data_IF_492161347833
#
_entry.id   IF_492161347833
#
_cell.length_a   1.000
_cell.length_b   1.000
_cell.length_c   1.000
_cell.angle_alpha   90.00
_cell.angle_beta   90.00
_cell.angle_gamma   90.00
#
_symmetry.space_group_name_H-M   'P 1'
#
loop_
_entity.id
_entity.type
_entity.pdbx_description
1 polymer ?
#
# COMPACT_ATOMS: atom_id res chain seq x y z
N UNK A 1 -6.76 36.13 -45.16
CA UNK A 1 -6.81 34.68 -45.52
C UNK A 1 -8.44 34.95 -45.27
N UNK A 2 -9.03 33.95 -45.82
CA UNK A 2 -10.94 33.69 -45.27
C UNK A 2 -10.63 32.11 -44.75
N UNK A 3 -10.97 32.38 -43.79
CA UNK A 3 -11.41 31.07 -43.01
C UNK A 3 -13.23 31.15 -42.63
N UNK A 4 -13.61 29.30 -42.85
CA UNK A 4 -14.82 29.17 -42.88
C UNK A 4 -15.31 29.20 -41.20
N UNK A 5 -14.45 29.21 -40.33
CA UNK A 5 -14.99 29.04 -38.96
C UNK A 5 -15.10 30.33 -38.63
N UNK A 6 -15.92 30.59 -37.62
CA UNK A 6 -16.16 31.93 -36.63
C UNK A 6 -15.63 32.20 -36.01
N UNK A 7 -15.36 33.10 -35.48
CA UNK A 7 -14.39 33.59 -34.25
C UNK A 7 -15.46 33.38 -32.68
N UNK A 8 -16.76 33.83 -32.94
CA UNK A 8 -17.39 33.52 -31.69
C UNK A 8 -17.43 31.96 -31.41
N UNK A 9 -17.75 31.20 -32.31
CA UNK A 9 -17.96 29.14 -32.03
C UNK A 9 -16.70 28.86 -31.73
N UNK A 10 -15.58 29.45 -32.21
CA UNK A 10 -14.12 28.74 -31.68
C UNK A 10 -13.85 28.98 -30.06
N UNK A 11 -13.98 30.65 -29.58
CA UNK A 11 -14.23 31.34 -28.75
C UNK A 11 -14.93 30.51 -27.92
N UNK A 12 -16.13 30.14 -28.04
CA UNK A 12 -16.97 28.80 -27.15
C UNK A 12 -16.67 27.41 -27.19
N UNK A 13 -15.92 27.05 -28.05
CA UNK A 13 -15.72 25.57 -28.06
C UNK A 13 -14.12 25.53 -27.32
N UNK A 14 -13.44 26.57 -26.99
CA UNK A 14 -12.13 26.67 -26.48
C UNK A 14 -12.45 27.24 -25.04
N UNK A 15 -13.48 27.71 -24.71
CA UNK A 15 -13.83 28.02 -23.50
C UNK A 15 -14.32 26.26 -22.66
N UNK A 16 -15.55 25.55 -23.34
CA UNK A 16 -15.56 24.15 -22.94
C UNK A 16 -13.99 23.47 -23.00
N UNK A 17 -13.61 23.38 -23.73
CA UNK A 17 -12.07 22.92 -23.46
C UNK A 17 -11.10 23.29 -22.23
N UNK A 18 -11.31 24.52 -21.85
CA UNK A 18 -11.03 25.11 -20.92
C UNK A 18 -11.56 24.69 -19.04
N UNK A 19 -12.68 24.33 -19.45
CA UNK A 19 -13.61 23.49 -18.62
C UNK A 19 -12.78 22.31 -18.05
N UNK A 20 -13.13 21.41 -19.46
CA UNK A 20 -12.86 19.92 -19.10
C UNK A 20 -11.28 20.57 -18.59
N UNK A 21 -10.57 20.87 -18.91
CA UNK A 21 -9.13 20.74 -18.33
C UNK A 21 -9.00 21.35 -16.92
N UNK A 22 -9.61 22.03 -16.56
CA UNK A 22 -9.66 22.84 -15.48
C UNK A 22 -10.51 21.82 -14.56
N UNK A 23 -10.84 20.98 -14.76
CA UNK A 23 -11.99 19.92 -14.02
C UNK A 23 -11.21 18.74 -14.07
N UNK A 24 -10.25 18.55 -15.12
CA UNK A 24 -9.28 17.53 -15.24
C UNK A 24 -8.06 17.46 -14.57
N UNK A 25 -7.69 19.01 -14.16
CA UNK A 25 -6.80 19.72 -13.37
C UNK A 25 -7.28 18.91 -11.56
N UNK A 26 -8.16 19.09 -11.16
CA UNK A 26 -8.71 19.32 -9.90
C UNK A 26 -8.66 17.81 -9.43
N UNK A 27 -9.11 16.68 -10.68
CA UNK A 27 -8.86 15.75 -10.03
C UNK A 27 -7.73 14.97 -10.08
N UNK A 28 -6.57 15.14 -10.94
CA UNK A 28 -5.03 14.44 -11.05
C UNK A 28 -4.41 15.77 -10.54
N UNK A 29 -4.01 16.08 -8.91
CA UNK A 29 -3.48 17.43 -8.89
C UNK A 29 -1.72 16.23 -9.03
N UNK A 30 -1.42 15.26 -9.63
CA UNK A 30 0.01 14.74 -9.92
C UNK A 30 0.73 13.82 -8.38
N UNK A 31 1.49 13.80 -8.42
CA UNK A 31 1.91 12.86 -7.31
C UNK A 31 2.03 13.42 -5.96
N UNK A 32 2.11 12.75 -4.53
CA UNK A 32 1.68 13.59 -3.34
C UNK A 32 3.52 13.10 -2.95
N UNK A 33 4.19 14.01 -2.93
CA UNK A 33 5.51 14.46 -2.10
C UNK A 33 5.71 13.64 -1.10
N UNK A 34 7.09 13.12 -1.33
CA UNK A 34 7.36 12.66 0.40
C UNK A 34 7.96 11.04 0.03
N UNK A 35 8.88 10.78 1.03
CA UNK A 35 9.28 9.40 1.51
C UNK A 35 7.95 8.86 1.90
N UNK A 36 8.02 7.75 0.88
CA UNK A 36 6.60 6.56 1.11
C UNK A 36 7.41 5.35 1.90
N UNK A 37 6.72 4.82 2.63
CA UNK A 37 7.37 3.61 3.54
C UNK A 37 7.61 2.60 2.50
N UNK A 38 8.17 1.68 2.47
CA UNK A 38 8.65 0.74 1.78
C UNK A 38 7.50 -0.77 1.75
N UNK A 39 6.89 -0.90 2.53
CA UNK A 39 6.49 -2.11 3.14
C UNK A 39 4.89 -1.10 4.07
N UNK A 40 4.33 -2.14 4.34
CA UNK A 40 3.37 -1.93 5.49
C UNK A 40 2.89 -3.31 6.00
N UNK A 41 3.52 -3.87 7.39
CA UNK A 41 3.46 -4.97 8.07
C UNK A 41 2.37 -4.67 8.93
N UNK A 42 1.69 -5.88 8.41
CA UNK A 42 0.17 -6.37 9.28
C UNK A 42 0.56 -7.20 10.12
N UNK A 43 -0.14 -7.26 11.45
CA UNK A 43 -0.10 -7.93 12.75
C UNK A 43 -1.27 -7.97 13.08
N UNK A 44 -1.90 -9.02 13.72
CA UNK A 44 -3.20 -8.95 14.38
C UNK A 44 -2.69 -8.48 15.49
N UNK A 45 -4.13 -7.23 15.78
CA UNK A 45 -3.47 -6.32 17.01
C UNK A 45 -3.66 -7.09 18.59
N UNK A 46 -4.37 -7.92 18.97
CA UNK A 46 -3.90 -9.31 19.85
C UNK A 46 -2.40 -9.68 20.03
N UNK A 47 -1.81 -9.48 19.27
CA UNK A 47 -0.17 -10.23 19.55
C UNK A 47 0.69 -9.06 19.37
N UNK A 48 0.64 -7.74 19.45
CA UNK A 48 1.27 -6.41 19.05
C UNK A 48 1.67 -5.94 20.52
N UNK A 49 3.37 -5.70 20.83
CA UNK A 49 3.52 -5.12 21.38
C UNK A 49 4.31 -4.10 21.66
N UNK A 50 4.63 -2.92 22.53
CA UNK A 50 5.48 -2.28 22.77
C UNK A 50 6.84 -2.03 22.08
N UNK A 51 7.92 -3.08 21.61
CA UNK A 51 9.06 -3.48 21.50
C UNK A 51 8.52 -4.31 19.97
N UNK A 52 7.69 -4.05 19.35
CA UNK A 52 7.12 -5.35 18.36
C UNK A 52 7.85 -5.03 17.04
N UNK A 53 8.38 -3.73 16.69
CA UNK A 53 9.22 -3.24 15.60
C UNK A 53 10.28 -3.82 15.62
N UNK A 54 11.18 -3.37 16.75
CA UNK A 54 12.70 -3.76 17.08
C UNK A 54 12.63 -5.28 17.23
N UNK A 55 11.77 -6.12 17.63
CA UNK A 55 11.89 -7.41 18.05
C UNK A 55 11.74 -8.18 16.46
N UNK A 56 10.81 -7.36 15.54
CA UNK A 56 10.96 -7.85 14.64
C UNK A 56 11.95 -7.62 13.33
N UNK A 57 12.81 -6.64 13.41
CA UNK A 57 13.91 -6.82 12.81
C UNK A 57 15.07 -7.48 13.70
N UNK A 58 14.97 -7.75 14.91
CA UNK A 58 15.90 -8.86 15.69
C UNK A 58 15.49 -10.34 14.74
N UNK A 59 14.35 -10.50 14.78
CA UNK A 59 13.82 -11.73 14.33
C UNK A 59 14.10 -12.01 12.64
N UNK A 60 14.66 -11.12 12.15
CA UNK A 60 14.46 -10.65 10.84
C UNK A 60 16.30 -11.06 10.28
N UNK A 61 17.30 -10.03 11.57
CA UNK A 61 18.49 -10.18 11.36
C UNK A 61 18.83 -11.76 12.21
N UNK A 62 17.83 -12.34 13.05
CA UNK A 62 18.23 -13.87 13.27
C UNK A 62 17.79 -15.34 12.48
N UNK A 63 17.18 -14.82 11.15
CA UNK A 63 16.70 -15.81 10.09
C UNK A 63 18.11 -15.26 9.03
N UNK A 64 18.19 -13.99 8.78
CA UNK A 64 19.38 -13.73 7.53
C UNK A 64 20.72 -14.31 8.06
N UNK A 65 20.91 -14.44 9.65
CA UNK A 65 22.28 -14.83 10.42
C UNK A 65 22.53 -16.38 10.34
N UNK A 66 21.50 -16.82 9.97
CA UNK A 66 20.84 -18.56 10.44
C UNK A 66 21.17 -18.80 8.83
N UNK A 67 20.23 -18.57 8.11
CA UNK A 67 20.47 -18.50 6.12
C UNK A 67 20.75 -18.31 5.05
N UNK A 68 21.52 -16.94 5.63
CA UNK A 68 22.72 -16.67 4.56
C UNK A 68 23.46 -15.61 5.36
N UNK A 69 24.36 -16.23 5.90
CA UNK A 69 25.23 -15.77 7.07
C UNK A 69 26.48 -14.83 6.02
N UNK A 70 26.28 -14.71 4.65
CA UNK A 70 27.34 -13.59 3.76
C UNK A 70 26.18 -13.39 2.35
N UNK A 71 26.80 -12.00 1.97
CA UNK A 71 26.12 -11.49 0.94
C UNK A 71 26.22 -12.53 -0.42
N UNK A 72 26.76 -13.40 -0.49
CA UNK A 72 27.20 -14.50 -1.55
C UNK A 72 26.11 -15.67 -1.53
N UNK A 73 25.74 -15.84 -0.10
CA UNK A 73 24.72 -17.06 0.68
C UNK A 73 23.20 -15.99 0.29
N UNK A 74 22.96 -15.05 0.75
CA UNK A 74 22.02 -14.29 0.63
C UNK A 74 21.56 -14.42 -1.36
N UNK A 75 22.33 -13.69 -1.77
CA UNK A 75 22.33 -13.70 -3.13
C UNK A 75 22.49 -14.77 -4.04
N UNK A 76 23.12 -16.15 -3.67
CA UNK A 76 22.69 -17.33 -4.56
C UNK A 76 21.01 -18.15 -4.11
N UNK A 77 20.47 -17.51 -2.65
CA UNK A 77 19.00 -17.53 -2.37
C UNK A 77 18.36 -16.91 -3.20
N UNK A 78 17.96 -15.89 -3.71
CA UNK A 78 17.28 -14.70 -3.95
C UNK A 78 17.47 -14.61 -5.68
N UNK A 79 18.78 -14.96 -6.14
CA UNK A 79 19.18 -14.52 -7.67
C UNK A 79 19.74 -13.34 -7.67
N UNK A 80 20.72 -12.57 -6.68
CA UNK A 80 20.49 -11.70 -6.90
C UNK A 80 22.19 -11.17 -7.89
N UNK A 81 22.31 -10.40 -8.42
CA UNK A 81 23.59 -10.19 -9.06
C UNK A 81 24.98 -10.22 -8.36
N UNK A 82 25.89 -10.53 -8.50
CA UNK A 82 27.05 -11.02 -7.96
C UNK A 82 27.35 -9.71 -7.39
N UNK A 83 27.68 -9.02 -8.15
CA UNK A 83 28.28 -6.87 -7.85
C UNK A 83 27.38 -6.21 -7.44
N UNK A 84 26.24 -6.64 -7.11
CA UNK A 84 25.41 -6.05 -6.35
C UNK A 84 25.17 -6.65 -5.04
N UNK A 85 25.62 -7.81 -4.23
CA UNK A 85 25.29 -8.61 -3.26
C UNK A 85 25.61 -8.06 -2.61
N UNK A 86 27.25 -7.73 -2.08
CA UNK A 86 27.95 -6.85 -1.05
C UNK A 86 27.13 -6.08 -0.49
N UNK A 87 26.57 -4.83 -1.42
CA UNK A 87 26.54 -3.32 -1.33
C UNK A 87 24.84 -3.71 -0.50
N UNK A 88 23.96 -4.59 -1.27
CA UNK A 88 22.46 -4.53 -0.87
C UNK A 88 22.99 -5.53 0.47
N UNK A 89 23.52 -6.60 0.96
CA UNK A 89 23.74 -7.06 2.29
C UNK A 89 24.17 -6.21 2.98
N UNK A 90 24.62 -5.08 3.18
CA UNK A 90 25.44 -4.74 3.70
C UNK A 90 24.20 -3.31 4.28
N UNK A 91 23.63 -2.90 3.40
CA UNK A 91 21.51 -2.03 3.31
C UNK A 91 21.16 -2.64 4.19
N UNK A 92 20.42 -3.94 3.63
CA UNK A 92 20.07 -5.16 4.60
C UNK A 92 19.96 -5.51 5.91
N UNK A 93 21.17 -5.53 6.30
CA UNK A 93 21.90 -5.49 7.99
C UNK A 93 21.67 -4.21 8.60
N UNK A 94 22.05 -3.26 8.19
CA UNK A 94 21.60 -1.99 8.60
C UNK A 94 20.36 -1.04 8.98
N UNK A 95 19.21 -2.02 7.92
CA UNK A 95 17.48 -1.25 7.60
C UNK A 95 17.25 -1.94 8.89
N UNK A 96 17.80 -3.58 8.74
CA UNK A 96 17.00 -4.70 10.02
C UNK A 96 17.41 -3.98 11.61
N UNK A 97 18.78 -3.43 11.60
CA UNK A 97 19.01 -3.34 12.77
C UNK A 97 18.32 -1.80 13.34
N UNK A 98 18.55 -0.65 12.44
CA UNK A 98 18.48 0.46 12.83
C UNK A 98 16.84 1.05 12.57
N UNK A 99 16.41 0.26 11.71
CA UNK A 99 14.71 1.10 11.05
C UNK A 99 14.24 -0.52 10.10
N UNK A 100 13.54 -1.33 11.21
CA UNK A 100 13.37 -2.36 10.28
C UNK A 100 11.63 -2.61 9.72
N UNK A 101 10.89 -1.85 10.62
CA UNK A 101 10.05 -1.38 9.99
C UNK A 101 9.76 -0.15 9.72
N UNK A 102 9.04 0.00 8.39
CA UNK A 102 8.49 1.27 8.46
C UNK A 102 7.16 2.33 8.31
N UNK A 103 6.43 0.71 8.22
CA UNK A 103 4.42 1.05 8.23
C UNK A 103 4.36 -0.24 9.03
N UNK A 104 3.38 -0.25 10.17
CA UNK A 104 2.90 -0.95 10.92
C UNK A 104 1.19 -1.05 10.85
N UNK A 105 0.09 -1.56 10.51
CA UNK A 105 -0.95 -1.67 10.77
C UNK A 105 -1.25 -2.95 12.02
N UNK A 106 -2.01 -2.41 12.33
CA UNK A 106 -2.78 -3.65 13.52
C UNK A 106 -4.01 -4.16 12.92
N UNK A 107 -3.97 -4.94 12.92
CA UNK A 107 -5.18 -6.18 12.08
C UNK A 107 -6.66 -6.23 12.94
N UNK A 108 -7.46 -5.27 12.60
CA UNK A 108 -9.17 -6.08 12.98
C UNK A 108 -9.72 -6.58 12.19
N UNK A 109 -9.04 -6.90 10.90
CA UNK A 109 -10.33 -7.43 9.98
C UNK A 109 -10.31 -9.11 10.02
N UNK A 110 -9.46 -9.58 10.25
CA UNK A 110 -9.06 -10.82 10.21
C UNK A 110 -8.92 -11.70 12.38
N UNK A 111 -10.72 -12.41 12.31
CA UNK A 111 -9.90 -13.44 13.26
C UNK A 111 -10.82 -13.36 14.95
N UNK A 112 -11.31 -12.14 15.15
CA UNK A 112 -11.58 -11.94 16.60
C UNK A 112 -12.46 -12.44 16.76
N UNK A 113 -12.72 -13.26 17.61
CA UNK A 113 -13.90 -14.17 18.00
C UNK A 113 -14.11 -13.89 18.97
N UNK A 114 -14.27 -12.78 20.03
CA UNK A 114 -15.05 -12.13 21.10
C UNK A 114 -15.66 -10.83 21.00
N UNK A 115 -16.72 -10.52 21.05
CA UNK A 115 -16.91 -8.42 21.09
C UNK A 115 -15.87 -8.09 21.62
N UNK A 116 -16.59 -8.87 23.38
CA UNK A 116 -15.68 -8.00 24.55
C UNK A 116 -14.47 -7.81 24.61
N UNK A 117 -13.33 -8.53 24.06
CA UNK A 117 -12.02 -8.28 24.41
C UNK A 117 -11.18 -7.52 23.32
N UNK A 118 -12.41 -6.55 21.84
CA UNK A 118 -11.89 -6.21 20.73
C UNK A 118 -12.08 -4.39 21.20
N UNK A 119 -13.10 -4.26 22.38
CA UNK A 119 -12.64 -3.21 22.72
C UNK A 119 -11.80 -2.19 23.19
N UNK A 120 -11.38 -3.69 24.35
CA UNK A 120 -9.86 -3.38 24.80
C UNK A 120 -8.44 -3.68 24.45
N UNK A 121 -8.65 -4.53 23.10
CA UNK A 121 -7.63 -4.09 22.09
C UNK A 121 -7.51 -3.06 21.44
N UNK A 122 -8.01 -2.94 20.66
CA UNK A 122 -8.77 -1.23 20.34
C UNK A 122 -8.06 -0.03 20.92
N UNK A 123 -8.68 0.15 22.38
CA UNK A 123 -8.22 0.82 23.22
C UNK A 123 -6.21 0.57 23.76
N UNK A 124 -5.92 -0.60 23.62
CA UNK A 124 -4.82 -0.93 23.92
C UNK A 124 -4.12 -0.46 22.36
N UNK A 125 -4.36 -0.88 21.11
CA UNK A 125 -3.86 -0.58 19.76
C UNK A 125 -3.99 1.09 19.72
N UNK A 126 -4.49 1.99 20.32
CA UNK A 126 -4.59 3.41 20.76
C UNK A 126 -2.87 4.07 21.47
N UNK A 127 -2.87 2.78 22.18
CA UNK A 127 -1.54 3.37 23.47
C UNK A 127 -0.39 2.36 22.74
N UNK A 128 -0.28 2.03 22.23
CA UNK A 128 0.83 0.91 21.28
C UNK A 128 1.24 2.21 19.96
N UNK A 129 0.21 2.82 19.79
CA UNK A 129 0.35 3.80 18.19
C UNK A 129 0.85 4.99 18.97
N UNK A 130 0.99 5.75 20.15
CA UNK A 130 1.74 6.65 21.09
C UNK A 130 3.00 6.32 21.23
N UNK A 131 3.15 5.00 21.48
CA UNK A 131 5.04 4.83 21.93
C UNK A 131 5.79 4.25 20.42
N UNK A 132 5.39 3.75 19.64
CA UNK A 132 5.57 3.39 18.34
C UNK A 132 6.68 4.85 17.40
N UNK A 133 7.79 4.82 17.51
CA UNK A 133 8.34 6.20 16.82
C UNK A 133 8.85 5.52 15.31
N UNK A 134 7.65 5.06 14.55
CA UNK A 134 7.54 4.85 13.22
C UNK A 134 7.08 5.46 12.38
N UNK A 135 7.64 5.82 11.16
CA UNK A 135 7.43 6.54 9.97
C UNK A 135 5.92 6.67 9.85
N UNK A 136 5.30 5.67 9.86
CA UNK A 136 3.68 5.50 9.97
C UNK A 136 3.47 4.40 10.60
N UNK A 137 2.30 4.65 11.39
CA UNK A 137 1.32 3.10 11.87
C UNK A 137 0.12 3.85 11.95
N UNK A 138 -0.80 2.33 12.49
CA UNK A 138 -2.33 2.69 12.31
C UNK A 138 -2.84 1.46 12.68
N UNK A 139 -4.09 1.29 12.26
CA UNK A 139 -5.22 0.37 12.16
C UNK A 139 -5.17 -0.28 10.71
N UNK A 140 -5.83 -1.51 10.48
CA UNK A 140 -6.72 -1.89 9.17
C UNK A 140 -7.90 -2.22 10.11
N UNK A 141 -9.15 -1.72 9.85
CA UNK A 141 -10.65 -1.89 10.35
C UNK A 141 -11.05 -3.25 9.29
N UNK A 142 -12.29 -3.96 10.09
CA UNK A 142 -13.12 -4.86 9.41
C UNK A 142 -13.88 -3.91 8.44
N UNK A 143 -14.88 -5.08 7.43
CA UNK A 143 -14.96 -4.61 6.09
C UNK A 143 -16.69 -4.08 6.51
N UNK A 144 -16.84 -3.32 6.06
CA UNK A 144 -18.71 -2.65 5.94
C UNK A 144 -19.18 -3.76 4.76
N UNK A 145 -19.56 -5.24 4.81
CA UNK A 145 -20.60 -5.87 3.99
C UNK A 145 -21.24 -6.52 5.16
N UNK A 146 -21.14 -6.49 5.66
CA UNK A 146 -23.04 -6.65 6.69
C UNK A 146 -23.23 -5.73 7.98
N UNK A 147 -24.19 -5.46 8.78
CA UNK A 147 -24.84 -4.42 9.42
C UNK A 147 -23.88 -4.52 10.59
N UNK A 148 -23.24 -6.10 10.85
CA UNK A 148 -22.81 -6.35 12.15
C UNK A 148 -21.37 -6.25 11.98
N UNK A 149 -20.88 -6.27 11.08
CA UNK A 149 -19.12 -6.13 10.45
C UNK A 149 -19.21 -4.65 10.42
N UNK A 150 -20.07 -3.86 9.88
CA UNK A 150 -19.85 -2.44 9.98
C UNK A 150 -20.38 -1.80 11.42
N UNK A 151 -20.84 -2.14 12.17
CA UNK A 151 -21.26 -1.95 13.78
C UNK A 151 -19.63 -1.80 14.37
N UNK A 152 -19.41 -3.17 14.14
CA UNK A 152 -18.03 -3.23 15.36
C UNK A 152 -16.85 -2.55 14.48
N UNK A 153 -16.24 -2.64 13.10
CA UNK A 153 -15.58 -1.81 12.41
C UNK A 153 -15.70 -0.13 12.65
N UNK A 154 -16.72 0.25 12.91
CA UNK A 154 -17.11 1.77 12.85
C UNK A 154 -16.60 1.98 14.59
N UNK A 155 -16.84 1.04 15.69
CA UNK A 155 -16.62 0.88 16.68
C UNK A 155 -15.07 0.49 17.24
N UNK A 156 -14.22 -0.19 16.67
CA UNK A 156 -13.31 -0.45 16.53
C UNK A 156 -12.56 1.43 16.33
N UNK A 157 -12.87 1.49 15.35
CA UNK A 157 -11.96 2.95 14.37
C UNK A 157 -12.53 4.50 15.69
N UNK A 158 -13.73 4.32 16.33
CA UNK A 158 -14.64 5.25 17.28
C UNK A 158 -13.14 5.29 18.58
N UNK A 159 -12.80 4.18 19.02
CA UNK A 159 -12.64 3.78 20.23
C UNK A 159 -11.01 3.85 20.09
N UNK A 160 -10.16 3.73 18.64
CA UNK A 160 -9.09 3.87 18.31
C UNK A 160 -8.83 5.43 18.19
N UNK A 161 -9.41 6.34 17.20
CA UNK A 161 -9.30 7.73 17.19
C UNK A 161 -9.44 8.58 18.23
N UNK A 162 -10.92 8.08 18.98
CA UNK A 162 -10.78 9.17 20.27
C UNK A 162 -10.14 8.84 21.38
N UNK A 163 -9.23 7.70 21.27
CA UNK A 163 -8.40 7.47 22.22
C UNK A 163 -7.44 8.02 22.40
N UNK A 164 -6.49 7.97 20.84
CA UNK A 164 -5.56 8.58 20.18
C UNK A 164 -5.23 9.57 20.02
N UNK A 165 -6.52 10.83 19.68
CA UNK A 165 -6.85 12.18 20.13
C UNK A 165 -6.37 12.80 18.75
N UNK A 166 -6.12 12.25 17.38
CA UNK A 166 -5.50 12.11 16.43
C UNK A 166 -5.44 11.16 15.02
N UNK A 167 -5.26 11.69 13.95
CA UNK A 167 -5.37 10.69 12.61
C UNK A 167 -4.34 9.37 13.00
N UNK A 168 -4.62 8.05 12.87
CA UNK A 168 -3.93 7.44 12.65
C UNK A 168 -3.69 7.20 11.18
N UNK A 169 -2.67 6.11 11.02
CA UNK A 169 -3.28 5.65 9.02
C UNK A 169 -4.37 4.88 9.28
N UNK A 170 -4.94 4.70 8.51
CA UNK A 170 -6.28 3.64 8.68
C UNK A 170 -6.31 3.47 7.31
N UNK A 171 -6.52 1.67 7.24
CA UNK A 171 -6.68 0.79 5.94
C UNK A 171 -8.24 0.27 5.49
N UNK A 172 -8.55 0.44 5.02
CA UNK A 172 -10.51 0.15 4.57
C UNK A 172 -10.40 -0.97 3.66
N UNK A 173 -10.42 -2.26 4.69
CA UNK A 173 -11.12 -3.21 3.39
C UNK A 173 -12.24 -3.97 3.29
N UNK A 174 -12.75 -4.85 2.41
CA UNK A 174 -13.62 -5.53 1.64
C UNK A 174 -14.70 -3.82 0.59
N UNK A 175 -14.01 -3.54 0.45
CA UNK A 175 -14.49 -2.57 -0.66
C UNK A 175 -14.84 -3.08 -2.11
N UNK A 176 -15.85 -2.90 -2.21
CA UNK A 176 -16.90 -3.67 -3.83
C UNK A 176 -17.60 -2.43 -4.13
N UNK A 177 -17.45 -1.22 -3.47
CA UNK A 177 -18.17 -0.04 -4.42
C UNK A 177 -18.20 0.92 -3.52
N UNK A 178 -18.78 2.62 -4.10
CA UNK A 178 -18.59 3.55 -4.03
C UNK A 178 -19.34 3.57 -2.61
N UNK A 179 -20.07 2.93 -2.19
CA UNK A 179 -21.41 3.77 -1.32
C UNK A 179 -20.29 3.19 0.54
N UNK A 180 -19.36 1.98 0.51
CA UNK A 180 -19.19 1.78 1.15
C UNK A 180 -18.20 2.74 1.53
N UNK A 181 -17.21 3.52 0.88
CA UNK A 181 -16.69 4.48 0.37
C UNK A 181 -17.20 6.00 1.33
N UNK A 182 -18.21 6.18 0.47
CA UNK A 182 -18.64 7.71 1.28
C UNK A 182 -19.46 7.35 2.57
N UNK A 183 -19.70 5.75 3.14
CA UNK A 183 -20.37 5.61 4.66
C UNK A 183 -18.94 6.00 5.17
N UNK A 184 -18.26 5.79 5.28
CA UNK A 184 -16.52 5.71 5.64
C UNK A 184 -16.45 7.32 5.45
N UNK A 185 -16.51 7.97 4.74
CA UNK A 185 -16.47 9.16 5.07
C UNK A 185 -16.69 10.12 5.82
N UNK A 186 -18.08 9.82 5.71
CA UNK A 186 -19.50 9.94 6.99
C UNK A 186 -18.78 9.92 8.13
N UNK A 187 -18.89 8.58 8.42
CA UNK A 187 -18.14 8.64 9.55
C UNK A 187 -16.87 9.04 10.04
N UNK A 188 -16.06 9.48 9.56
CA UNK A 188 -14.83 10.16 9.73
C UNK A 188 -15.18 11.85 9.56
N UNK A 189 -15.88 12.03 8.85
CA UNK A 189 -16.28 13.79 9.39
C UNK A 189 -16.86 13.64 10.40
N UNK A 190 -17.99 12.99 10.97
CA UNK A 190 -18.30 13.18 12.26
C UNK A 190 -17.09 12.95 13.85
N UNK A 191 -16.49 11.94 13.35
CA UNK A 191 -15.14 11.38 14.10
C UNK A 191 -14.23 13.16 14.42
N UNK A 192 -14.34 13.89 13.25
CA UNK A 192 -13.53 14.99 13.17
C UNK A 192 -13.80 16.04 13.97
N UNK A 193 -15.75 16.15 13.41
CA UNK A 193 -16.73 17.66 14.07
C UNK A 193 -15.93 17.11 15.81
N UNK A 194 -16.54 15.74 16.41
CA UNK A 194 -16.27 15.44 17.56
C UNK A 194 -15.18 15.65 18.31
N UNK A 195 -14.41 15.60 17.76
CA UNK A 195 -12.91 15.45 18.24
C UNK A 195 -12.45 16.97 18.29
N UNK A 196 -12.91 17.49 17.12
CA UNK A 196 -12.10 18.85 17.37
C UNK A 196 -10.82 18.91 15.86
N UNK A 197 -10.34 18.16 15.38
CA UNK A 197 -9.71 17.25 14.44
C UNK A 197 -10.38 18.39 13.12
N UNK A 198 -9.28 19.12 12.31
CA UNK A 198 -8.88 19.38 11.36
C UNK A 198 -9.81 18.62 9.88
N UNK A 199 -10.71 19.24 9.47
CA UNK A 199 -11.74 18.45 7.94
C UNK A 199 -10.62 17.71 6.96
N UNK A 200 -11.20 16.65 7.14
CA UNK A 200 -10.21 15.98 5.99
C UNK A 200 -8.96 15.47 6.64
N UNK A 201 -8.58 15.47 8.01
CA UNK A 201 -7.52 15.00 8.58
C UNK A 201 -7.60 13.66 8.55
N UNK A 202 -8.61 12.79 9.26
CA UNK A 202 -8.72 11.70 8.47
C UNK A 202 -8.70 11.09 7.55
N UNK A 203 -7.50 10.47 7.19
CA UNK A 203 -7.58 10.01 5.58
C UNK A 203 -7.45 8.28 5.64
N UNK A 204 -7.32 8.03 4.55
CA UNK A 204 -7.65 6.29 4.30
C UNK A 204 -6.68 5.70 3.37
N UNK A 205 -6.65 4.66 3.41
CA UNK A 205 -5.98 3.41 1.99
C UNK A 205 -6.96 2.70 1.85
N UNK A 206 -7.33 2.60 0.78
CA UNK A 206 -8.59 1.05 0.37
C UNK A 206 -7.91 -0.12 0.08
N UNK A 207 -8.03 -1.41 0.41
CA UNK A 207 -7.81 -2.50 0.17
C UNK A 207 -9.15 -2.67 -1.10
N UNK A 208 -8.01 -3.36 -2.31
CA UNK A 208 -8.82 -3.79 -3.39
C UNK A 208 -8.74 -5.20 -3.88
N UNK A 209 -9.44 -6.11 -3.38
CA UNK A 209 -9.39 -7.47 -3.26
C UNK A 209 -10.68 -8.25 -3.82
N UNK A 210 -11.45 -7.25 -5.10
CA UNK A 210 -12.54 -8.04 -5.63
C UNK A 210 -12.39 -7.80 -6.91
N UNK A 211 -13.09 -8.30 -7.89
CA UNK A 211 -13.58 -7.92 -9.24
C UNK A 211 -13.82 -7.21 -9.44
N UNK A 212 -15.35 -6.79 -8.77
CA UNK A 212 -16.33 -5.31 -8.50
C UNK A 212 -15.25 -4.25 -8.35
N UNK A 213 -14.29 -4.42 -7.31
CA UNK A 213 -13.49 -3.34 -7.07
C UNK A 213 -12.34 -2.62 -8.29
N UNK A 214 -12.38 -3.73 -9.19
CA UNK A 214 -11.22 -2.96 -10.45
C UNK A 214 -12.41 -2.92 -11.78
N UNK A 215 -13.41 -4.07 -11.66
CA UNK A 215 -14.18 -3.26 -12.91
C UNK A 215 -15.86 -3.39 -12.35
N UNK A 216 -16.39 -2.12 -12.00
CA UNK A 216 -17.64 -1.96 -12.05
C UNK A 216 -18.76 -2.06 -12.36
N UNK A 217 -20.06 -3.08 -11.87
CA UNK A 217 -21.51 -3.23 -12.47
C UNK A 217 -21.69 -2.99 -13.78
N UNK A 218 -21.29 -1.72 -14.08
CA UNK A 218 -21.24 -0.94 -15.55
C UNK A 218 -20.23 -1.13 -16.26
N UNK A 219 -19.38 -2.06 -15.83
CA UNK A 219 -17.98 -2.63 -16.92
C UNK A 219 -17.14 -1.52 -16.91
N UNK A 220 -17.26 -0.25 -16.06
CA UNK A 220 -16.39 0.45 -15.95
C UNK A 220 -15.31 0.36 -15.00
N UNK A 221 -13.66 0.72 -14.90
CA UNK A 221 -12.85 0.89 -14.27
C UNK A 221 -13.59 1.81 -12.52
N UNK A 222 -13.15 0.76 -11.79
CA UNK A 222 -14.36 1.22 -10.53
C UNK A 222 -13.29 2.15 -9.49
N UNK A 223 -11.76 2.55 -9.94
CA UNK A 223 -10.83 2.61 -9.23
C UNK A 223 -10.93 4.09 -9.20
N UNK A 224 -11.30 5.18 -10.12
CA UNK A 224 -11.65 6.40 -10.44
C UNK A 224 -12.77 6.95 -9.77
N UNK A 225 -13.33 6.44 -9.50
CA UNK A 225 -14.76 5.87 -8.98
C UNK A 225 -14.58 5.97 -7.43
N UNK A 226 -13.95 4.90 -7.32
CA UNK A 226 -13.50 4.54 -5.75
C UNK A 226 -12.67 6.03 -4.93
N UNK A 227 -11.76 6.52 -5.52
CA UNK A 227 -10.82 7.47 -4.89
C UNK A 227 -11.64 8.95 -5.34
N UNK A 228 -12.66 9.13 -5.90
CA UNK A 228 -13.84 10.61 -5.78
C UNK A 228 -14.40 10.19 -4.84
N UNK A 229 -15.06 9.33 -4.63
CA UNK A 229 -15.85 8.58 -3.36
C UNK A 229 -15.55 9.13 -1.86
N UNK A 230 -13.97 9.01 -1.90
CA UNK A 230 -13.27 9.48 -0.54
C UNK A 230 -12.71 10.67 -0.32
N UNK A 231 -13.52 12.10 -1.34
CA UNK A 231 -13.74 13.52 -1.31
C UNK A 231 -12.02 13.97 -0.81
N UNK A 232 -10.93 13.15 -0.77
CA UNK A 232 -9.38 13.64 -0.78
C UNK A 232 -9.03 13.12 -0.24
N UNK A 233 -9.72 12.02 1.09
CA UNK A 233 -9.40 11.15 1.61
C UNK A 233 -8.50 10.16 1.40
N UNK A 234 -9.18 9.62 0.36
CA UNK A 234 -8.01 8.10 0.03
C UNK A 234 -6.30 8.40 -0.23
N UNK A 235 -5.55 7.64 0.40
CA UNK A 235 -3.93 7.94 0.30
C UNK A 235 -3.48 7.12 -0.46
N UNK A 236 -3.98 5.99 -0.59
CA UNK A 236 -3.25 4.70 -0.81
C UNK A 236 -4.19 3.33 -1.16
N UNK A 237 -3.88 2.76 -2.39
CA UNK A 237 -4.40 2.00 -2.73
C UNK A 237 -3.68 0.00 -2.23
N UNK A 238 -3.99 -0.75 -1.74
CA UNK A 238 -3.38 -2.17 -1.44
C UNK A 238 -4.20 -2.98 -2.37
N UNK A 239 -3.51 -3.75 -3.36
CA UNK A 239 -3.46 -4.81 -4.08
C UNK A 239 -3.23 -6.36 -3.48
N UNK A 240 -4.83 -6.87 -2.61
CA UNK A 240 -5.07 -7.95 -2.43
C UNK A 240 -5.08 -9.33 -3.15
N UNK A 241 -3.64 -9.71 -3.75
CA UNK A 241 -3.71 -10.64 -5.28
C UNK A 241 -4.16 -11.46 -4.53
N UNK A 242 -3.79 -12.26 -3.65
CA UNK A 242 -4.49 -13.88 -3.32
C UNK A 242 -6.35 -13.96 -3.12
N UNK A 243 -6.74 -13.09 -2.14
CA UNK A 243 -8.20 -12.47 -2.47
C UNK A 243 -8.61 -12.63 -3.72
N UNK A 244 -8.21 -11.44 -4.37
CA UNK A 244 -8.62 -11.38 -5.53
C UNK A 244 -8.85 -12.44 -6.72
N UNK A 245 -7.23 -13.42 -6.75
CA UNK A 245 -7.15 -14.48 -7.03
C UNK A 245 -8.48 -15.59 -7.13
N UNK A 246 -8.60 -15.37 -5.89
CA UNK A 246 -9.72 -16.31 -5.31
C UNK A 246 -10.82 -16.03 -5.74
N UNK A 247 -11.22 -14.77 -5.69
CA UNK A 247 -12.54 -14.06 -6.02
C UNK A 247 -12.85 -14.37 -7.43
N UNK A 248 -11.73 -14.48 -8.23
CA UNK A 248 -11.88 -14.59 -9.51
C UNK A 248 -12.19 -16.25 -9.70
N UNK A 249 -11.90 -17.07 -8.93
CA UNK A 249 -11.89 -18.25 -9.16
C UNK A 249 -11.11 -19.14 -9.68
N UNK A 250 -9.73 -18.59 -9.20
CA UNK A 250 -8.67 -19.43 -9.36
C UNK A 250 -7.86 -20.05 -7.59
N UNK A 251 -7.34 -20.66 -7.95
CA UNK A 251 -5.95 -21.06 -6.54
C UNK A 251 -5.87 -19.33 -6.70
N UNK A 252 -4.87 -19.90 -5.58
CA UNK A 252 -3.96 -18.67 -5.18
C UNK A 252 -2.74 -18.26 -5.95
N UNK A 253 -2.75 -17.09 -6.40
CA UNK A 253 -1.63 -16.97 -6.94
C UNK A 253 -1.40 -15.76 -7.83
N UNK A 254 -0.37 -14.69 -6.46
CA UNK A 254 -0.43 -13.90 -6.69
C UNK A 254 0.54 -13.02 -8.44
N UNK A 255 0.91 -14.41 -8.77
CA UNK A 255 1.82 -14.05 -10.23
C UNK A 255 0.78 -14.55 -11.21
N UNK A 256 -0.35 -14.99 -11.44
CA UNK A 256 -1.21 -15.10 -11.89
C UNK A 256 -1.64 -14.14 -13.02
N UNK A 257 -1.49 -14.00 -14.61
CA UNK A 257 -2.24 -12.66 -15.12
C UNK A 257 -3.28 -12.13 -15.08
N UNK A 258 -4.48 -12.44 -13.99
CA UNK A 258 -5.43 -12.21 -14.09
C UNK A 258 -5.19 -10.88 -13.16
N UNK A 259 -4.05 -11.04 -11.80
CA UNK A 259 -3.35 -10.19 -10.96
C UNK A 259 -2.68 -9.10 -11.58
N UNK A 260 -2.41 -9.73 -12.87
CA UNK A 260 -1.64 -8.52 -13.49
C UNK A 260 -2.40 -7.22 -14.37
N UNK A 261 -3.54 -8.03 -14.79
CA UNK A 261 -4.31 -6.92 -14.93
C UNK A 261 -5.30 -6.40 -14.24
N UNK A 262 -5.60 -6.53 -12.75
CA UNK A 262 -5.94 -6.00 -11.68
C UNK A 262 -4.80 -4.83 -11.31
N UNK A 263 -3.50 -5.05 -11.29
CA UNK A 263 -2.54 -4.11 -11.21
C UNK A 263 -2.32 -2.85 -11.74
N UNK A 264 -2.18 -3.29 -13.74
CA UNK A 264 -2.20 -1.97 -14.31
C UNK A 264 -3.30 -1.69 -14.11
N UNK A 265 -4.76 -2.07 -14.01
CA UNK A 265 -6.14 -1.25 -14.13
C UNK A 265 -6.05 -0.22 -12.65
N UNK A 266 -5.63 -0.72 -11.90
CA UNK A 266 -5.19 -0.21 -10.49
C UNK A 266 -4.35 1.13 -11.17
N UNK A 267 -3.11 0.65 -11.19
CA UNK A 267 -2.16 1.62 -12.11
C UNK A 267 -2.55 2.94 -12.79
N UNK A 268 -3.55 2.53 -13.90
CA UNK A 268 -3.93 3.56 -14.83
C UNK A 268 -5.27 4.00 -13.99
N UNK A 269 -5.83 3.41 -12.84
CA UNK A 269 -7.31 4.30 -12.37
C UNK A 269 -7.11 5.44 -11.21
N UNK A 270 -5.58 4.88 -10.61
CA UNK A 270 -4.98 6.00 -9.73
C UNK A 270 -3.96 6.82 -10.70
N UNK A 271 -3.39 7.05 -11.58
CA UNK A 271 -2.16 7.79 -12.59
C UNK A 271 -3.11 8.99 -12.64
N UNK A 272 -1.80 9.97 -11.28
CA UNK A 272 -2.06 11.52 -11.34
C UNK A 272 -3.19 11.88 -10.11
N UNK A 273 -3.59 10.99 -9.89
CA UNK A 273 -4.73 11.26 -8.68
C UNK A 273 -3.45 11.55 -6.95
N UNK A 274 -2.30 11.22 -7.32
CA UNK A 274 -1.50 11.16 -5.10
C UNK A 274 -2.10 10.21 -4.73
N UNK A 275 -2.65 9.29 -5.21
CA UNK A 275 -2.94 7.85 -4.46
C UNK A 275 -1.89 7.04 -5.21
N UNK A 276 -1.04 6.66 -3.83
CA UNK A 276 0.33 5.37 -3.87
C UNK A 276 -0.64 3.99 -4.12
N UNK A 277 0.25 3.57 -4.71
CA UNK A 277 0.32 1.95 -4.66
C UNK A 277 0.50 0.67 -3.86
N UNK A 278 0.37 0.01 -3.34
CA UNK A 278 0.80 -1.19 -2.61
C UNK A 278 0.23 -2.57 -3.08
N UNK A 279 1.27 -3.12 -3.00
CA UNK A 279 0.85 -4.93 -3.68
C UNK A 279 0.63 -6.31 -2.30
N UNK A 280 0.12 -6.82 -2.18
CA UNK A 280 -0.04 -7.85 -1.36
C UNK A 280 1.14 -8.47 -0.55
N UNK A 281 0.96 -9.48 0.26
CA UNK A 281 1.64 -10.09 0.71
C UNK A 281 2.36 -11.76 -0.38
N UNK A 282 3.11 -11.70 0.10
CA UNK A 282 3.30 -13.65 -0.40
C UNK A 282 2.63 -14.91 0.29
N UNK A 283 2.24 -15.52 -0.64
CA UNK A 283 1.77 -16.77 -0.38
C UNK A 283 2.71 -17.70 1.06
N UNK A 284 3.84 -17.88 0.02
CA UNK A 284 4.52 -18.69 1.05
C UNK A 284 5.42 -17.77 2.11
N UNK A 285 4.98 -18.13 3.54
CA UNK A 285 5.69 -17.76 4.19
C UNK A 285 7.21 -17.81 4.53
N UNK A 286 8.29 -17.55 4.63
CA UNK A 286 9.68 -17.45 5.12
C UNK A 286 10.00 -18.01 6.52
N UNK A 287 9.36 -19.42 6.77
CA UNK A 287 9.27 -20.04 8.34
C UNK A 287 9.74 -20.88 8.17
N UNK A 288 10.25 -21.84 9.39
CA UNK A 288 10.62 -23.33 9.50
C UNK A 288 11.44 -23.81 8.23
N UNK A 289 11.84 -24.73 7.86
CA UNK A 289 12.53 -25.29 6.65
C UNK A 289 12.03 -25.04 5.28
N UNK A 290 10.70 -24.04 5.11
CA UNK A 290 10.62 -23.00 3.96
C UNK A 290 11.07 -21.74 4.16
N UNK A 291 12.32 -21.21 4.78
CA UNK A 291 12.75 -20.08 4.81
C UNK A 291 13.53 -19.56 3.50
N UNK A 292 14.21 -19.93 2.81
CA UNK A 292 15.02 -20.26 1.94
C UNK A 292 14.34 -19.81 0.55
N UNK A 293 12.76 -21.22 0.52
CA UNK A 293 12.11 -20.85 -0.78
C UNK A 293 11.19 -19.62 -0.21
N UNK A 294 10.85 -19.66 0.76
CA UNK A 294 9.87 -17.95 1.20
C UNK A 294 10.42 -17.00 0.75
N UNK A 295 11.93 -16.60 1.34
CA UNK A 295 12.52 -15.71 0.33
C UNK A 295 12.40 -15.54 -1.02
N UNK A 296 12.91 -16.44 -1.70
CA UNK A 296 13.28 -16.33 -3.06
C UNK A 296 11.60 -16.04 -3.53
N UNK A 297 10.36 -16.96 -3.53
CA UNK A 297 9.09 -16.32 -3.66
C UNK A 297 8.73 -14.99 -3.41
N UNK A 298 9.10 -14.38 -1.82
CA UNK A 298 8.72 -13.34 -1.40
C UNK A 298 9.87 -12.08 -2.69
N UNK A 299 11.09 -12.08 -2.14
CA UNK A 299 11.75 -11.58 -3.35
C UNK A 299 11.41 -11.05 -4.85
N UNK A 300 11.23 -12.46 -5.62
CA UNK A 300 10.29 -12.72 -6.71
C UNK A 300 8.85 -11.39 -6.77
N UNK A 301 7.86 -11.47 -6.12
CA UNK A 301 6.74 -10.94 -5.94
C UNK A 301 7.33 -9.65 -5.46
N UNK A 302 7.87 -9.35 -4.83
CA UNK A 302 8.35 -7.96 -4.18
C UNK A 302 9.23 -7.10 -5.88
N UNK A 303 10.06 -7.87 -6.59
CA UNK A 303 10.55 -7.34 -7.97
C UNK A 303 9.32 -7.24 -9.16
N UNK A 304 8.88 -8.35 -9.02
CA UNK A 304 7.56 -8.10 -9.73
C UNK A 304 6.81 -7.32 -9.81
N UNK A 305 6.18 -7.06 -8.54
CA UNK A 305 5.59 -5.78 -8.27
C UNK A 305 5.92 -4.24 -8.62
N UNK A 306 7.66 -4.01 -8.05
CA UNK A 306 8.12 -2.96 -8.58
C UNK A 306 7.65 -2.80 -9.93
N UNK A 307 8.22 -3.86 -10.84
CA UNK A 307 8.25 -3.88 -12.20
C UNK A 307 6.58 -3.47 -12.60
N UNK A 308 5.53 -3.81 -12.51
CA UNK A 308 4.23 -3.41 -12.46
C UNK A 308 3.76 -1.64 -11.89
N UNK A 309 4.96 -0.97 -11.49
CA UNK A 309 4.60 -0.01 -10.56
C UNK A 309 4.23 0.08 -8.93
N UNK A 310 4.69 -1.22 -8.32
CA UNK A 310 3.87 -0.92 -6.82
C UNK A 310 4.93 -0.97 -5.84
N UNK A 311 5.54 0.51 -5.62
CA UNK A 311 6.83 0.33 -4.67
C UNK A 311 6.58 -0.40 -3.17
N UNK A 312 5.46 -0.32 -2.66
CA UNK A 312 5.20 -0.66 -1.49
C UNK A 312 4.74 -2.20 -1.23
N UNK A 313 4.96 -2.67 -0.37
CA UNK A 313 3.64 -4.14 -0.40
C UNK A 313 3.53 -4.27 0.99
N UNK A 314 3.20 -5.70 1.23
CA UNK A 314 2.51 -6.37 2.57
C UNK A 314 3.69 -7.40 3.02
N UNK A 315 4.20 -6.42 4.41
CA UNK A 315 4.66 -8.29 4.96
C UNK A 315 4.07 -8.56 5.74
N UNK A 316 4.01 -9.85 6.49
CA UNK A 316 2.73 -10.57 7.41
C UNK A 316 3.79 -11.46 8.32
N UNK A 317 4.85 -11.26 8.22
CA UNK A 317 6.14 -12.05 8.72
C UNK A 317 7.60 -11.51 9.15
N UNK A 318 8.25 -11.50 10.05
CA UNK A 318 9.63 -10.66 10.24
C UNK A 318 10.77 -10.91 9.49
N UNK A 319 11.03 -12.44 9.28
CA UNK A 319 11.46 -12.49 7.99
C UNK A 319 11.71 -12.21 6.55
N UNK A 320 10.42 -11.90 6.06
CA UNK A 320 9.84 -11.20 4.61
C UNK A 320 11.19 -10.04 4.85
N UNK A 321 11.19 -9.18 5.88
CA UNK A 321 11.76 -7.77 6.10
C UNK A 321 12.97 -7.66 5.44
N UNK A 322 13.97 -9.08 5.44
CA UNK A 322 15.41 -9.48 4.58
C UNK A 322 15.15 -8.85 2.87
N UNK A 323 14.09 -9.28 2.26
CA UNK A 323 13.86 -9.92 0.72
C UNK A 323 13.60 -8.82 0.01
N UNK A 324 12.47 -8.17 1.44
CA UNK A 324 11.52 -6.54 0.85
C UNK A 324 12.80 -5.60 0.83
N UNK A 325 14.02 -5.87 1.97
CA UNK A 325 14.96 -4.46 1.64
C UNK A 325 15.74 -5.01 0.69
N UNK A 326 15.92 -5.95 0.55
CA UNK A 326 17.02 -6.89 -0.72
C UNK A 326 16.36 -6.39 -1.99
N UNK A 327 14.95 -6.48 -2.58
CA UNK A 327 14.36 -6.07 -3.34
C UNK A 327 14.45 -4.46 -3.91
N UNK A 328 14.46 -3.53 -2.64
CA UNK A 328 14.21 -2.04 -2.99
C UNK A 328 15.74 -1.91 -3.52
N UNK A 329 16.68 -2.03 -2.62
CA UNK A 329 18.33 -1.94 -2.54
C UNK A 329 18.35 -2.39 -3.81
N UNK A 330 17.94 -3.90 -4.39
CA UNK A 330 18.33 -3.93 -5.82
C UNK A 330 17.81 -3.24 -6.42
N UNK A 331 16.43 -2.33 -6.42
CA UNK A 331 16.23 -1.47 -7.20
C UNK A 331 17.30 0.08 -7.30
N UNK A 332 17.07 0.76 -6.55
CA UNK A 332 17.89 1.19 -6.45
C UNK A 332 19.19 1.58 -6.99
N UNK A 333 20.09 0.11 -6.91
CA UNK A 333 21.41 -0.21 -7.40
C UNK A 333 20.70 -0.15 -8.89
N UNK A 334 20.32 -0.70 -9.44
CA UNK A 334 19.59 -1.06 -10.90
C UNK A 334 19.76 0.61 -11.77
N UNK A 335 19.45 1.40 -10.99
CA UNK A 335 18.53 2.28 -11.42
C UNK A 335 20.18 3.64 -12.13
N UNK A 336 21.06 3.47 -10.54
CA UNK A 336 22.23 4.64 -10.21
C UNK A 336 22.92 3.37 -11.50
N UNK A 337 23.07 2.50 -12.14
CA UNK A 337 23.41 1.74 -13.01
C UNK A 337 22.90 2.23 -14.51
N UNK A 338 21.40 2.23 -14.84
CA UNK A 338 20.40 2.82 -15.87
C UNK A 338 20.93 4.29 -16.33
N UNK A 339 21.18 4.75 -15.17
CA UNK A 339 21.54 6.70 -15.37
C UNK A 339 22.68 6.20 -16.31
N UNK A 340 23.66 5.25 -16.12
CA UNK A 340 24.68 5.37 -16.06
C UNK A 340 25.13 5.34 -18.11
N UNK A 341 24.26 4.63 -18.78
CA UNK A 341 23.72 4.54 -20.13
C UNK A 341 24.04 6.04 -20.73
N UNK A 342 24.51 6.40 -21.52
CA UNK A 342 24.83 7.88 -22.03
C UNK A 342 23.71 8.29 -22.57
N UNK A 343 23.74 9.83 -22.29
CA UNK A 343 22.98 10.76 -23.18
C UNK A 343 22.57 10.22 -24.43
N UNK A 344 23.72 9.74 -25.17
CA UNK A 344 23.46 9.70 -26.62
C UNK A 344 22.32 9.21 -27.61
N UNK A 345 21.18 9.04 -27.37
CA UNK A 345 19.98 8.41 -27.52
C UNK A 345 18.96 9.64 -28.05
N UNK A 346 18.67 11.05 -27.77
CA UNK A 346 17.82 11.66 -27.81
C UNK A 346 19.08 12.90 -27.96
N UNK A 347 19.08 13.91 -29.47
CA UNK A 347 19.80 14.54 -29.38
C UNK A 347 19.38 16.09 -29.14
N UNK A 348 19.32 16.71 -27.91
CA UNK A 348 19.30 17.45 -27.09
C UNK A 348 20.98 18.23 -27.81
N UNK A 349 20.46 19.04 -28.50
CA UNK A 349 21.76 19.78 -29.02
C UNK A 349 21.83 21.24 -28.14
N UNK A 350 22.68 21.15 -27.29
CA UNK A 350 22.92 22.29 -26.72
C UNK A 350 23.13 23.76 -27.49
N UNK A 351 22.26 24.58 -27.53
CA UNK A 351 23.18 25.63 -27.70
C UNK A 351 23.88 26.62 -27.39
#
# INVERSE_FOLDING_TARGET
MRTTLDGALLAGLAAELAQFDAERARRLPGPSGGRLPVHTCLVPADQATEDLPAWWGALALAALDRHAPDAAALAGIIGLPPDLASAVYAEVRAKLADEPVEDLRLDFAVGYRAHDTEDAEALRAAALLEVWSLPSAGIRIGPFDTPERYRRSVRTLDLVVTALGRAPALTFPGVTGRTQVRVLVQVLEVLERRLGLPDGELRFEIQVESPDAVIDHEGRVAVPGLVAAGEGRVVGLHFAAHDYAVACGLTPAPDHPACDYARHTLQVGAAGTGVWLSDGSADLLPFGDAVESGWRAHYAQVRRAQAHGFPRGWDVHPAQLVTRYAAVQTQCGLETTALRLPAARYGLVEQ
#
